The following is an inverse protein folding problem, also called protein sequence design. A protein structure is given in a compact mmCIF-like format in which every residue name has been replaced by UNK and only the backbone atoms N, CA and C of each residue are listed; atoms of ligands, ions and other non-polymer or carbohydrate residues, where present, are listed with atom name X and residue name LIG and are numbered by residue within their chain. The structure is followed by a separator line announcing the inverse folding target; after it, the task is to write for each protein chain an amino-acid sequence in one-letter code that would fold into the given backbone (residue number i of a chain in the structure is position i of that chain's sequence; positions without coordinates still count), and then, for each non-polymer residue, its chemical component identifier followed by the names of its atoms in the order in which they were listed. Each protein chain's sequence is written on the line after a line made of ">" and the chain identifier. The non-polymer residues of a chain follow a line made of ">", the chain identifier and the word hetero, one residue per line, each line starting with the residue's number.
data_IF_237766415061
#
_entry.id   IF_237766415061
#
_cell.length_a   1.000
_cell.length_b   1.000
_cell.length_c   1.000
_cell.angle_alpha   90.00
_cell.angle_beta   90.00
_cell.angle_gamma   90.00
#
_symmetry.space_group_name_H-M   'P 1'
#
loop_
_entity.id
_entity.type
_entity.pdbx_description
1 polymer ?
#
# COMPACT_ATOMS: atom_id res chain seq x y z
N UNK A 1 -21.75 -5.09 24.18
CA UNK A 1 -21.01 -4.49 25.23
C UNK A 1 -19.96 -3.99 26.25
N UNK A 2 -20.42 -2.66 26.41
CA UNK A 2 -19.01 -1.93 26.94
C UNK A 2 -18.56 -2.32 27.81
N UNK A 3 -17.11 -2.14 27.81
CA UNK A 3 -15.89 -2.18 29.09
C UNK A 3 -15.49 -1.47 29.33
N UNK A 4 -15.18 -0.85 30.07
CA UNK A 4 -14.45 0.09 31.30
C UNK A 4 -12.77 -0.17 31.11
N UNK A 5 -11.78 0.36 30.59
CA UNK A 5 -10.51 0.11 30.96
C UNK A 5 -9.50 1.00 32.30
N UNK A 6 -8.83 0.64 32.60
CA UNK A 6 -8.26 1.59 34.10
C UNK A 6 -9.47 1.93 35.02
N UNK A 7 -10.55 1.20 35.07
CA UNK A 7 -11.40 2.17 36.66
C UNK A 7 -12.20 2.98 36.15
N UNK A 8 -12.57 3.35 36.97
CA UNK A 8 -14.23 4.45 36.72
C UNK A 8 -13.67 5.57 36.23
N UNK A 9 -12.57 6.01 36.16
CA UNK A 9 -12.16 7.25 35.12
C UNK A 9 -11.02 6.82 33.84
N UNK A 10 -11.61 5.87 33.86
CA UNK A 10 -10.77 5.11 32.80
C UNK A 10 -11.65 5.28 31.20
N UNK A 11 -11.19 4.83 30.51
CA UNK A 11 -11.81 4.60 28.71
C UNK A 11 -12.88 3.60 28.63
N UNK A 12 -14.24 4.09 28.22
CA UNK A 12 -15.57 3.64 27.55
C UNK A 12 -14.78 2.56 26.37
N UNK A 13 -15.18 1.56 26.38
CA UNK A 13 -14.75 0.29 24.69
C UNK A 13 -15.86 -0.31 24.54
N UNK A 14 -16.82 0.11 23.26
CA UNK A 14 -17.96 -1.31 23.41
C UNK A 14 -19.28 -0.17 23.44
N UNK A 15 -20.47 -0.51 23.23
CA UNK A 15 -21.58 0.00 23.34
C UNK A 15 -22.52 -0.17 24.80
N UNK A 16 -22.73 0.93 24.99
CA UNK A 16 -23.57 1.61 26.37
C UNK A 16 -24.60 2.36 25.74
N UNK A 17 -25.53 1.37 26.26
CA UNK A 17 -27.36 1.98 25.61
C UNK A 17 -26.92 2.45 24.41
N UNK A 18 -27.27 4.22 24.22
CA UNK A 18 -27.60 4.53 23.03
C UNK A 18 -25.95 5.18 22.37
N UNK A 19 -25.05 4.95 23.05
CA UNK A 19 -23.65 5.44 22.74
C UNK A 19 -22.53 4.73 22.95
N UNK A 20 -21.58 4.88 21.77
CA UNK A 20 -20.95 3.99 21.53
C UNK A 20 -19.47 4.28 21.39
N UNK A 21 -18.73 3.59 22.78
CA UNK A 21 -17.10 4.21 23.22
C UNK A 21 -16.15 3.62 22.54
N UNK A 22 -15.12 4.29 21.62
CA UNK A 22 -13.48 3.63 21.44
C UNK A 22 -12.91 4.43 21.19
N UNK A 23 -11.45 3.65 21.38
CA UNK A 23 -10.48 4.42 21.43
C UNK A 23 -10.24 4.73 20.57
N UNK A 24 -9.70 5.91 19.70
CA UNK A 24 -8.98 6.35 18.47
C UNK A 24 -7.58 7.12 18.52
N UNK A 25 -6.75 6.76 18.55
CA UNK A 25 -5.41 7.41 18.42
C UNK A 25 -4.76 7.71 20.03
N UNK A 26 -5.49 6.84 20.65
CA UNK A 26 -5.13 6.99 22.12
C UNK A 26 -6.10 7.93 23.32
N UNK A 27 -7.05 9.02 21.87
CA UNK A 27 -8.20 9.33 22.56
C UNK A 27 -9.32 8.50 22.64
N UNK A 28 -10.21 8.64 24.16
CA UNK A 28 -11.03 7.87 24.52
C UNK A 28 -12.62 8.84 23.58
N UNK A 29 -12.98 8.36 22.54
CA UNK A 29 -14.58 8.95 21.98
C UNK A 29 -15.68 8.32 21.86
N UNK A 30 -16.37 9.23 22.64
CA UNK A 30 -18.34 8.90 22.79
C UNK A 30 -18.82 9.54 21.56
N UNK A 31 -19.62 8.51 20.93
CA UNK A 31 -20.58 9.12 19.60
C UNK A 31 -21.96 8.04 20.35
N UNK A 32 -22.71 8.76 19.56
CA UNK A 32 -24.14 8.22 19.67
C UNK A 32 -23.94 7.13 18.48
N UNK A 33 -25.05 6.10 18.72
CA UNK A 33 -24.85 4.65 18.49
C UNK A 33 -25.92 5.23 17.29
N UNK A 34 -24.83 5.02 15.83
CA UNK A 34 -26.23 4.56 14.54
C UNK A 34 -26.85 3.54 14.31
N UNK A 35 -28.05 3.61 14.09
CA UNK A 35 -29.16 2.45 13.51
C UNK A 35 -28.93 2.09 12.53
N UNK A 36 -28.94 0.68 12.59
CA UNK A 36 -28.94 -0.32 10.90
C UNK A 36 -29.80 0.57 10.22
N UNK A 37 -29.44 0.68 9.08
CA UNK A 37 -30.52 1.13 7.52
C UNK A 37 -30.30 -0.42 7.44
N UNK A 38 -31.86 -0.43 6.93
CA UNK A 38 -33.28 -1.62 6.19
C UNK A 38 -32.89 -1.24 4.30
N UNK A 39 -32.46 0.01 4.01
CA UNK A 39 -32.64 0.59 3.20
C UNK A 39 -31.49 -0.23 2.03
N UNK A 40 -32.15 -0.75 1.06
CA UNK A 40 -31.03 -1.44 0.49
C UNK A 40 -30.17 -0.39 -1.06
N UNK A 41 -28.66 -0.87 -0.68
CA UNK A 41 -27.98 0.22 -1.40
C UNK A 41 -28.27 0.66 -2.83
N UNK A 42 -28.12 1.90 -3.29
CA UNK A 42 -28.43 2.53 -4.20
C UNK A 42 -27.21 1.95 -5.51
N UNK A 43 -27.09 1.85 -6.51
CA UNK A 43 -26.65 1.90 -7.45
C UNK A 43 -24.64 2.50 -7.22
N UNK A 44 -25.18 3.66 -7.38
CA UNK A 44 -23.65 4.46 -6.79
C UNK A 44 -23.76 4.21 -5.60
N UNK A 45 -24.37 3.82 -4.60
CA UNK A 45 -23.35 2.75 -3.57
C UNK A 45 -22.78 1.96 -3.55
N UNK A 46 -23.36 0.75 -4.39
CA UNK A 46 -22.71 -0.23 -5.45
C UNK A 46 -21.47 -0.06 -6.03
N UNK A 47 -21.46 0.93 -6.70
CA UNK A 47 -20.31 1.28 -7.51
C UNK A 47 -19.08 1.88 -6.65
N UNK A 48 -19.24 2.43 -5.38
CA UNK A 48 -18.22 3.02 -4.59
C UNK A 48 -18.25 1.64 -3.58
N UNK A 49 -18.53 1.06 -3.19
CA UNK A 49 -18.48 -0.04 -2.43
C UNK A 49 -17.50 -1.26 -3.31
N UNK A 50 -18.30 -1.57 -4.47
CA UNK A 50 -17.12 -2.42 -5.49
C UNK A 50 -15.86 -1.56 -6.04
N UNK A 51 -15.81 -0.34 -5.87
CA UNK A 51 -14.32 0.23 -6.23
C UNK A 51 -13.34 0.26 -4.52
N UNK A 52 -14.23 0.65 -3.65
CA UNK A 52 -13.80 0.30 -2.46
C UNK A 52 -13.35 -1.36 -2.37
N UNK A 53 -13.77 -2.02 -2.50
CA UNK A 53 -13.48 -3.72 -2.33
C UNK A 53 -12.20 -3.83 -3.32
N UNK A 54 -12.16 -3.30 -4.25
CA UNK A 54 -11.03 -3.64 -5.06
C UNK A 54 -9.65 -3.18 -4.53
N UNK A 55 -10.14 -1.82 -4.27
CA UNK A 55 -8.66 -1.15 -3.71
C UNK A 55 -7.87 -1.66 -2.33
N UNK A 56 -9.07 -2.30 -1.54
CA UNK A 56 -8.56 -2.62 -0.11
C UNK A 56 -7.79 -4.36 -0.47
N UNK A 57 -8.73 -4.88 -1.34
CA UNK A 57 -8.04 -6.09 -2.29
C UNK A 57 -6.07 -6.05 -2.20
N UNK A 58 -6.63 -5.17 -3.33
CA UNK A 58 -4.92 -4.71 -3.50
C UNK A 58 -4.04 -4.29 -2.45
N UNK A 59 -4.23 -3.47 -1.64
CA UNK A 59 -3.58 -3.13 -0.31
C UNK A 59 -3.49 -3.71 0.78
N UNK A 60 -4.12 -4.84 0.49
CA UNK A 60 -4.36 -5.64 1.75
C UNK A 60 -2.68 -6.43 2.32
N UNK A 61 -2.47 -7.14 1.22
CA UNK A 61 -1.30 -8.09 0.90
C UNK A 61 -0.03 -7.16 1.38
N UNK A 62 0.11 -5.82 0.80
CA UNK A 62 1.11 -4.83 1.11
C UNK A 62 1.32 -3.68 2.00
N UNK A 63 0.01 -4.20 2.46
CA UNK A 63 -0.06 -3.17 4.10
C UNK A 63 1.24 -2.39 4.56
N UNK A 64 1.95 -2.94 4.89
CA UNK A 64 3.41 -2.87 6.13
C UNK A 64 4.02 -1.64 4.65
N UNK A 65 3.88 -2.72 3.62
CA UNK A 65 5.08 -1.74 2.10
C UNK A 65 4.42 -0.21 2.01
N UNK A 66 3.03 -0.40 2.09
CA UNK A 66 2.35 1.48 1.38
C UNK A 66 2.60 2.31 2.52
N UNK A 67 2.51 1.43 3.84
CA UNK A 67 2.60 2.24 5.51
C UNK A 67 4.13 2.87 5.49
N UNK A 68 4.96 2.03 4.78
CA UNK A 68 6.75 2.10 4.88
C UNK A 68 6.83 3.54 3.53
N UNK A 69 5.79 3.57 2.59
CA UNK A 69 6.21 3.92 0.71
C UNK A 69 5.23 5.35 1.43
N UNK A 70 3.93 6.17 2.00
CA UNK A 70 3.83 7.08 2.47
C UNK A 70 4.15 8.08 3.54
N UNK A 71 4.79 6.64 4.32
CA UNK A 71 5.02 7.59 5.68
C UNK A 71 5.21 8.80 5.75
N UNK A 72 6.20 9.53 4.69
CA UNK A 72 6.19 10.73 4.82
C UNK A 72 5.23 11.20 4.14
N UNK A 73 4.54 11.34 3.82
CA UNK A 73 3.33 12.08 3.11
C UNK A 73 2.45 11.64 4.12
N UNK A 74 2.19 11.17 4.77
CA UNK A 74 1.65 11.16 5.83
C UNK A 74 1.59 11.89 7.08
N UNK A 75 3.04 12.40 6.90
CA UNK A 75 3.40 13.52 8.57
C UNK A 75 2.67 14.81 8.17
N UNK A 76 2.38 15.01 9.32
CA UNK A 76 1.50 16.02 9.41
C UNK A 76 0.41 16.49 9.12
N UNK A 77 -0.19 15.24 8.26
CA UNK A 77 -1.61 14.83 8.21
C UNK A 77 -2.85 14.63 9.16
N UNK A 78 -3.91 14.30 8.94
CA UNK A 78 -4.81 13.73 9.34
C UNK A 78 -4.51 12.33 9.32
N UNK A 79 -4.65 12.04 8.04
CA UNK A 79 -4.89 10.63 7.34
C UNK A 79 -3.75 9.67 7.79
N UNK A 80 -3.92 8.35 7.45
CA UNK A 80 -2.45 7.12 7.52
C UNK A 80 -2.14 7.19 6.65
N UNK A 81 -1.12 6.35 6.37
CA UNK A 81 -0.28 6.72 5.14
C UNK A 81 -1.20 5.86 4.51
N UNK A 82 -1.91 4.06 4.83
CA UNK A 82 -2.62 3.61 3.95
C UNK A 82 -3.77 4.51 3.70
N UNK A 83 -4.33 5.25 4.30
CA UNK A 83 -5.46 5.99 3.92
C UNK A 83 -5.16 7.20 2.57
N UNK A 84 -3.93 7.66 2.42
CA UNK A 84 -3.20 8.36 1.18
C UNK A 84 -3.11 7.32 0.15
N UNK A 85 -2.71 6.07 0.58
CA UNK A 85 -2.46 5.48 -0.30
C UNK A 85 -3.86 4.47 -1.01
N UNK A 86 -4.66 4.09 -0.46
CA UNK A 86 -5.61 4.06 -0.92
C UNK A 86 -6.87 5.43 -1.44
N UNK A 87 -6.79 6.42 -1.26
CA UNK A 87 -6.92 8.03 -1.81
C UNK A 87 -6.40 7.65 -3.17
N UNK A 88 -5.15 7.61 -3.56
CA UNK A 88 -4.22 7.94 -4.83
C UNK A 88 -5.07 6.71 -5.50
N UNK A 89 -5.05 5.27 -5.25
CA UNK A 89 -5.67 3.98 -6.00
C UNK A 89 -6.64 4.71 -6.41
N UNK A 90 -7.86 5.29 -5.64
CA UNK A 90 -9.09 5.21 -6.24
C UNK A 90 -9.35 6.11 -7.39
N UNK A 91 -8.70 7.44 -7.00
CA UNK A 91 -8.68 8.36 -8.08
C UNK A 91 -7.65 7.96 -9.35
N UNK A 92 -6.92 7.24 -9.57
CA UNK A 92 -6.18 6.77 -10.52
C UNK A 92 -5.76 5.15 -11.42
N UNK A 93 -6.16 4.52 -10.22
CA UNK A 93 -6.09 3.17 -10.66
C UNK A 93 -7.32 2.36 -11.33
N UNK A 94 -8.47 2.92 -11.26
CA UNK A 94 -9.77 2.09 -11.35
C UNK A 94 -9.64 2.81 -12.73
N UNK A 95 -10.07 1.90 -13.52
CA UNK A 95 -10.07 2.07 -15.38
C UNK A 95 -12.01 0.98 -15.16
N UNK A 96 -12.62 1.40 -16.68
CA UNK A 96 -13.85 0.85 -16.86
C UNK A 96 -14.74 1.69 -16.32
N UNK A 97 -16.26 0.61 -16.56
CA UNK A 97 -17.70 0.91 -15.99
C UNK A 97 -18.13 -0.02 -15.32
N UNK A 98 -19.48 0.59 -14.59
CA UNK A 98 -19.75 -0.36 -13.60
C UNK A 98 -20.32 -1.50 -14.72
N UNK A 99 -20.72 -2.85 -14.49
CA UNK A 99 -20.56 -3.60 -13.24
C UNK A 99 -18.81 -3.96 -13.70
N UNK A 100 -17.71 -3.89 -14.51
CA UNK A 100 -16.46 -4.47 -15.07
C UNK A 100 -15.78 -3.55 -15.31
N UNK A 101 -15.14 -3.12 -13.47
CA UNK A 101 -13.88 -2.35 -13.19
C UNK A 101 -12.60 -3.43 -13.46
N UNK A 102 -11.84 -2.90 -13.87
CA UNK A 102 -10.30 -3.38 -14.15
C UNK A 102 -9.58 -2.27 -13.42
N UNK A 103 -7.86 -2.69 -12.88
CA UNK A 103 -7.29 -2.25 -12.26
C UNK A 103 -5.93 -2.06 -13.22
N UNK A 104 -6.11 -0.53 -13.37
CA UNK A 104 -4.32 -0.10 -14.15
C UNK A 104 -3.79 0.16 -13.77
N UNK A 105 -2.62 -1.03 -13.50
CA UNK A 105 -1.42 -1.34 -12.76
C UNK A 105 -0.22 -0.60 -13.23
N UNK A 106 -0.55 -0.14 -14.42
CA UNK A 106 0.70 1.18 -15.09
C UNK A 106 0.38 2.56 -14.30
N UNK A 107 -0.35 2.49 -13.62
CA UNK A 107 -1.09 3.82 -13.07
C UNK A 107 -1.49 3.48 -11.52
N UNK A 108 -0.48 2.72 -10.95
CA UNK A 108 -0.66 2.22 -9.54
C UNK A 108 0.51 2.91 -8.87
N UNK A 109 0.40 3.64 -8.02
CA UNK A 109 1.36 3.97 -7.01
C UNK A 109 1.61 3.38 -5.70
N UNK A 110 2.31 2.19 -5.11
CA UNK A 110 2.69 2.37 -3.67
C UNK A 110 3.22 2.73 -2.68
N UNK A 111 4.52 3.61 -3.35
CA UNK A 111 5.19 4.30 -2.56
C UNK A 111 4.47 6.32 -3.04
N UNK A 112 4.69 7.16 -2.23
CA UNK A 112 4.76 8.37 -2.89
C UNK A 112 5.79 9.57 -1.76
N UNK A 113 6.93 10.40 -2.38
CA UNK A 113 7.54 10.95 -1.53
C UNK A 113 8.55 11.65 -2.37
N UNK A 114 9.39 12.70 -1.88
CA UNK A 114 9.69 14.18 -2.51
C UNK A 114 11.12 14.00 -3.37
N UNK A 115 11.56 12.79 -3.10
CA UNK A 115 12.96 12.39 -3.55
C UNK A 115 12.48 12.13 -5.24
N UNK A 116 13.44 12.82 -6.08
CA UNK A 116 13.29 12.40 -7.48
C UNK A 116 13.98 11.05 -8.11
N UNK A 117 12.98 10.61 -8.95
CA UNK A 117 13.26 9.36 -9.61
C UNK A 117 14.01 9.57 -10.83
N UNK A 118 14.15 11.50 -11.04
CA UNK A 118 14.74 11.18 -12.72
C UNK A 118 16.26 10.89 -13.00
N UNK A 119 16.36 9.84 -14.22
CA UNK A 119 17.50 9.33 -14.77
C UNK A 119 17.63 7.97 -14.32
N UNK A 120 17.09 7.30 -13.31
CA UNK A 120 16.68 5.57 -12.87
C UNK A 120 16.58 5.14 -13.69
N UNK A 121 16.77 4.54 -14.68
CA UNK A 121 16.57 3.02 -15.48
C UNK A 121 16.37 1.77 -15.02
N UNK A 122 15.50 1.07 -14.64
CA UNK A 122 14.93 0.00 -14.07
C UNK A 122 14.80 -0.72 -14.84
N UNK A 123 15.17 -2.33 -14.74
CA UNK A 123 14.70 -3.05 -14.98
C UNK A 123 14.54 -4.93 -14.61
N UNK A 124 13.58 -5.12 -14.93
CA UNK A 124 13.12 -6.87 -14.31
C UNK A 124 13.38 -7.84 -15.46
N UNK A 125 14.30 -8.95 -14.50
CA UNK A 125 14.38 -10.23 -15.05
C UNK A 125 13.85 -11.38 -14.31
N UNK A 126 13.19 -12.23 -14.74
CA UNK A 126 12.56 -13.67 -14.07
C UNK A 126 13.65 -14.17 -14.33
N UNK A 127 14.26 -15.25 -13.29
CA UNK A 127 15.23 -16.04 -13.63
C UNK A 127 14.24 -17.30 -12.60
N UNK A 128 13.34 -18.25 -13.11
CA UNK A 128 12.92 -19.51 -12.04
C UNK A 128 12.02 -18.87 -10.96
N UNK A 129 12.74 -19.06 -9.80
CA UNK A 129 12.18 -18.53 -8.44
C UNK A 129 12.32 -17.26 -8.29
N UNK A 130 12.96 -16.77 -8.93
CA UNK A 130 13.35 -15.21 -8.09
C UNK A 130 13.38 -14.04 -9.17
N UNK A 131 13.11 -12.73 -8.94
CA UNK A 131 13.31 -11.56 -10.43
C UNK A 131 14.28 -10.50 -9.61
N UNK A 132 15.43 -10.53 -10.55
CA UNK A 132 16.12 -9.80 -10.19
C UNK A 132 15.88 -8.50 -10.68
N UNK A 133 16.23 -7.40 -10.17
CA UNK A 133 15.85 -5.79 -10.49
C UNK A 133 16.99 -5.70 -10.87
N UNK A 134 17.62 -4.48 -11.53
CA UNK A 134 18.49 -3.77 -11.52
C UNK A 134 18.33 -2.45 -12.24
N UNK A 135 19.06 -1.54 -11.64
CA UNK A 135 18.73 -0.15 -12.02
C UNK A 135 19.83 0.87 -11.91
N UNK A 136 19.88 1.96 -12.71
CA UNK A 136 21.42 2.83 -12.43
C UNK A 136 21.60 2.94 -11.28
N UNK A 137 22.88 2.71 -10.98
CA UNK A 137 23.37 2.97 -9.10
C UNK A 137 23.88 4.11 -9.78
N UNK A 138 23.67 5.19 -8.33
CA UNK A 138 23.92 7.06 -8.01
C UNK A 138 24.89 6.83 -6.99
N UNK A 139 26.03 7.04 -6.99
CA UNK A 139 27.20 6.93 -6.18
C UNK A 139 27.19 8.49 -5.62
N UNK A 140 25.98 9.39 -6.07
CA UNK A 140 25.81 10.64 -5.42
C UNK A 140 25.84 9.98 -3.65
N UNK A 141 26.69 11.58 -2.78
CA UNK A 141 26.80 10.51 -1.62
C UNK A 141 25.31 11.06 -0.56
N UNK A 142 24.31 11.86 -1.46
CA UNK A 142 23.05 11.98 -0.93
C UNK A 142 22.55 11.11 -0.97
N UNK A 143 22.44 9.91 -1.68
CA UNK A 143 21.60 8.81 -2.11
C UNK A 143 22.02 7.28 -2.57
N UNK A 144 23.51 7.01 -2.23
CA UNK A 144 24.51 6.05 -1.79
C UNK A 144 24.26 4.89 -0.93
N UNK A 145 22.78 5.79 0.52
CA UNK A 145 22.49 4.72 1.28
C UNK A 145 21.26 4.73 1.14
N UNK A 146 20.87 4.82 0.26
CA UNK A 146 18.90 4.79 -0.07
C UNK A 146 19.26 3.36 -0.23
N UNK A 147 17.83 2.74 0.89
CA UNK A 147 17.62 1.00 0.03
C UNK A 147 16.72 0.99 -0.90
N UNK A 148 16.79 -0.08 -2.21
CA UNK A 148 15.62 -0.24 -2.53
C UNK A 148 14.24 -0.81 -1.79
N UNK A 149 13.23 -0.50 -2.37
CA UNK A 149 11.88 -1.14 -2.08
C UNK A 149 11.45 -1.57 -2.98
N UNK A 150 11.22 -3.33 -3.25
CA UNK A 150 10.94 -4.58 -4.42
C UNK A 150 9.41 -4.57 -3.41
N UNK A 151 8.70 -4.48 -4.60
CA UNK A 151 7.32 -5.18 -4.83
C UNK A 151 6.70 -6.25 -6.22
N UNK A 152 6.90 -7.35 -5.62
CA UNK A 152 6.04 -8.36 -7.20
C UNK A 152 4.44 -8.31 -6.24
N UNK A 153 3.18 -8.30 -7.50
CA UNK A 153 2.18 -8.12 -6.94
C UNK A 153 1.71 -9.64 -7.89
N UNK A 154 1.18 -10.27 -7.63
CA UNK A 154 0.24 -11.26 -8.66
C UNK A 154 -1.04 -11.32 -8.90
N UNK A 155 -1.77 -10.70 -9.20
CA UNK A 155 -3.62 -9.88 -9.81
C UNK A 155 -4.29 -11.29 -9.55
N UNK A 156 -3.93 -12.57 -9.84
CA UNK A 156 -4.45 -13.59 -9.85
C UNK A 156 -4.71 -14.55 -8.59
N UNK A 157 -3.92 -14.30 -8.09
CA UNK A 157 -3.33 -14.65 -6.83
C UNK A 157 -4.27 -13.43 -5.37
N UNK A 158 -4.33 -12.37 -5.47
CA UNK A 158 -3.89 -11.35 -4.97
C UNK A 158 -3.05 -11.36 -3.99
N UNK A 159 -2.04 -11.95 -3.82
CA UNK A 159 -0.94 -12.01 -3.13
C UNK A 159 0.24 -11.00 -3.52
N UNK A 160 0.84 -10.65 -3.00
CA UNK A 160 2.16 -10.27 -3.00
C UNK A 160 3.58 -10.47 -2.13
N UNK A 161 4.44 -9.98 -2.87
CA UNK A 161 5.96 -10.38 -1.99
C UNK A 161 6.72 -9.12 -2.20
N UNK A 162 7.22 -8.78 -0.94
CA UNK A 162 8.13 -7.50 -0.88
C UNK A 162 9.10 -7.12 -0.51
N UNK A 163 9.97 -6.34 -0.44
CA UNK A 163 11.06 -6.03 0.53
C UNK A 163 10.82 -4.18 0.74
N UNK A 164 11.30 -4.33 2.23
CA UNK A 164 11.00 -2.67 2.00
C UNK A 164 12.74 -2.29 2.60
N UNK A 165 13.43 -2.85 2.77
CA UNK A 165 14.87 -2.75 3.28
C UNK A 165 15.84 -4.07 2.16
N UNK A 166 15.97 -3.01 0.72
CA UNK A 166 17.17 -4.12 -0.10
C UNK A 166 18.33 -3.62 -0.20
N UNK A 167 19.00 -4.22 -1.00
CA UNK A 167 20.14 -3.11 -1.45
C UNK A 167 20.33 -1.65 -1.55
N UNK A 168 21.20 -1.19 -1.14
CA UNK A 168 21.88 0.16 -1.02
C UNK A 168 21.89 0.22 -3.10
N UNK A 169 21.51 1.86 -3.27
CA UNK A 169 21.20 2.14 -4.18
C UNK A 169 22.33 2.43 -5.23
N UNK A 170 23.56 2.41 -4.69
CA UNK A 170 24.85 1.96 -5.04
C UNK A 170 24.94 0.87 -5.90
N UNK A 171 24.55 -0.38 -5.02
CA UNK A 171 25.00 -1.49 -6.10
C UNK A 171 24.24 -1.97 -7.39
N UNK A 172 23.11 -1.06 -7.70
CA UNK A 172 23.01 -1.20 -8.69
C UNK A 172 21.78 -2.56 -9.00
N UNK A 173 21.82 -3.86 -8.31
CA UNK A 173 21.20 -4.50 -8.32
C UNK A 173 20.40 -5.59 -7.43
N UNK A 174 19.09 -6.22 -7.08
CA UNK A 174 18.80 -6.91 -6.14
C UNK A 174 17.90 -7.88 -6.45
N UNK A 175 17.66 -8.92 -5.79
CA UNK A 175 17.04 -10.29 -5.96
C UNK A 175 15.47 -10.49 -5.23
N UNK A 176 14.53 -10.21 -5.50
CA UNK A 176 13.20 -10.34 -4.76
C UNK A 176 12.94 -12.49 -4.93
N UNK A 177 13.25 -12.82 -3.71
CA UNK A 177 12.05 -14.42 -3.96
C UNK A 177 11.28 -14.44 -4.13
N UNK A 178 10.81 -15.61 -5.03
CA UNK A 178 9.36 -15.79 -5.32
C UNK A 178 9.06 -17.03 -4.28
N UNK A 179 7.26 -17.34 -3.95
CA UNK A 179 6.71 -18.45 -3.32
C UNK A 179 7.26 -19.34 -4.35
N UNK A 180 7.07 -20.64 -3.91
CA UNK A 180 7.31 -22.23 -5.07
C UNK A 180 5.20 -22.17 -5.34
N UNK A 181 5.13 -21.39 -4.69
CA UNK A 181 3.59 -21.46 -5.33
C UNK A 181 3.00 -20.61 -6.09
N UNK A 182 3.37 -19.76 -6.90
CA UNK A 182 3.74 -18.46 -7.81
C UNK A 182 4.44 -19.25 -8.80
N UNK A 183 3.33 -20.66 -9.38
CA UNK A 183 3.74 -21.32 -10.41
C UNK A 183 4.10 -21.10 -11.58
N UNK A 184 4.61 -21.20 -12.59
CA UNK A 184 5.42 -20.76 -13.87
C UNK A 184 3.95 -20.19 -14.77
N UNK A 185 4.01 -19.09 -14.58
CA UNK A 185 2.81 -18.53 -16.45
C UNK A 185 2.02 -17.40 -15.39
N UNK A 186 2.27 -17.51 -14.03
CA UNK A 186 1.19 -16.38 -13.19
C UNK A 186 1.86 -15.52 -13.79
N UNK A 187 1.22 -14.17 -13.82
CA UNK A 187 1.22 -12.37 -14.41
C UNK A 187 1.54 -12.06 -12.88
N UNK A 188 2.71 -11.58 -13.16
CA UNK A 188 3.35 -10.65 -11.62
C UNK A 188 3.44 -9.10 -12.22
N UNK A 189 2.72 -8.05 -11.76
CA UNK A 189 3.30 -6.54 -11.77
C UNK A 189 4.32 -6.25 -11.04
N UNK A 190 5.34 -6.02 -11.52
CA UNK A 190 6.95 -5.56 -11.19
C UNK A 190 7.00 -4.24 -10.84
N UNK A 191 7.06 -3.90 -9.36
CA UNK A 191 7.79 -2.08 -8.69
C UNK A 191 8.53 -2.00 -7.85
N UNK A 192 9.21 -1.07 -8.46
CA UNK A 192 10.16 -0.74 -7.29
C UNK A 192 10.18 0.66 -6.86
N UNK A 193 10.56 1.02 -6.00
CA UNK A 193 10.50 2.41 -5.07
C UNK A 193 12.31 2.26 -4.51
N UNK A 194 12.75 3.36 -3.81
CA UNK A 194 13.43 3.88 -2.82
C UNK A 194 13.78 4.56 -1.55
N UNK A 195 14.27 3.90 -0.32
CA UNK A 195 13.98 4.72 0.57
C UNK A 195 15.13 5.30 1.20
N UNK A 196 14.93 6.31 2.25
CA UNK A 196 16.25 6.72 2.24
C UNK A 196 16.76 6.17 3.67
N UNK A 197 17.78 5.51 4.40
CA UNK A 197 18.34 5.13 5.26
C UNK A 197 17.75 5.80 6.93
N UNK A 198 18.33 7.06 6.64
CA UNK A 198 18.09 7.82 8.40
C UNK A 198 16.88 8.34 8.14
N UNK A 199 15.86 8.11 7.17
CA UNK A 199 14.49 9.14 6.98
C UNK A 199 13.21 8.34 6.32
N UNK A 200 12.46 9.44 6.36
CA UNK A 200 10.71 8.31 6.01
C UNK A 200 10.92 8.78 4.85
N UNK A 201 12.12 9.48 4.07
CA UNK A 201 12.18 9.66 2.91
C UNK A 201 11.98 8.76 1.86
N UNK A 202 10.51 8.52 0.80
CA UNK A 202 10.53 7.76 -0.27
C UNK A 202 10.46 8.45 -1.97
N UNK A 203 11.04 7.16 -3.08
CA UNK A 203 10.42 8.13 -3.73
C UNK A 203 9.40 7.52 -4.56
N UNK A 204 9.30 8.08 -5.60
CA UNK A 204 7.84 7.45 -6.32
C UNK A 204 8.11 6.20 -6.71
N UNK A 205 7.15 5.14 -7.03
CA UNK A 205 7.12 3.91 -7.24
C UNK A 205 7.30 3.91 -9.22
N UNK A 206 8.27 3.37 -9.25
CA UNK A 206 8.01 2.98 -10.85
C UNK A 206 7.58 1.28 -11.22
N UNK A 207 7.12 1.85 -11.95
CA UNK A 207 6.28 0.91 -12.47
C UNK A 207 7.30 -0.17 -13.63
N UNK A 208 8.08 -1.24 -13.00
CA UNK A 208 8.75 -2.17 -14.20
C UNK A 208 8.29 -2.98 -15.40
N UNK A 209 6.90 -3.02 -15.53
CA UNK A 209 5.81 -4.42 -16.55
C UNK A 209 5.57 -5.40 -15.73
N UNK A 210 4.88 -6.06 -16.94
CA UNK A 210 4.81 -6.84 -16.53
C UNK A 210 5.28 -8.57 -16.70
N UNK A 211 5.26 -9.46 -15.66
CA UNK A 211 6.83 -10.45 -16.11
C UNK A 211 5.32 -11.73 -16.07
N UNK A 212 5.19 -13.07 -16.94
CA UNK A 212 4.64 -14.01 -17.29
C UNK A 212 5.64 -14.99 -16.75
#
# INVERSE_FOLDING_TARGET
>A
MARLKNGILGGITGVLGPVDGYMLRGQFILRSRRGKSNKPPTEKQLIQQQRIRMINNLLHPITEFVNAGFAHVATGKAQTAYCLASSYQHKFSIAGQYPDFTIDYSKARFTEGSMSTQGINASVISAGNYLKFTWTPDLSYAHSNDHVMLLAYAPLLKEAVYTICGAKRSIGTDVLQLPADWGIGVVIETYLAFKAENSMLCTNSLYLGQIK
#
